data_IF_548671937441
#
_entry.id   IF_548671937441
#
_cell.length_a   1.000
_cell.length_b   1.000
_cell.length_c   1.000
_cell.angle_alpha   90.00
_cell.angle_beta   90.00
_cell.angle_gamma   90.00
#
_symmetry.space_group_name_H-M   'P 1'
#
loop_
_entity.id
_entity.type
_entity.pdbx_description
1 polymer ?
#
# COMPACT_ATOMS: atom_id res chain seq x y z
N UNK A 1 4.41 -21.80 -12.92
CA UNK A 1 3.66 -21.45 -11.77
C UNK A 1 4.33 -21.37 -9.91
N UNK A 2 5.66 -21.13 -10.76
CA UNK A 2 6.87 -20.81 -9.52
C UNK A 2 6.49 -18.84 -9.72
N UNK A 3 6.23 -18.27 -10.03
CA UNK A 3 6.42 -16.92 -10.72
C UNK A 3 5.14 -16.27 -9.79
N UNK A 4 3.80 -16.38 -9.12
CA UNK A 4 3.05 -15.81 -8.61
C UNK A 4 3.58 -15.97 -6.94
N UNK A 5 4.39 -17.04 -6.56
CA UNK A 5 4.74 -16.75 -5.13
C UNK A 5 5.96 -15.71 -5.20
N UNK A 6 6.29 -14.96 -5.88
CA UNK A 6 7.66 -14.39 -6.01
C UNK A 6 7.25 -13.18 -5.68
N UNK A 7 6.01 -12.34 -6.43
CA UNK A 7 5.31 -11.65 -6.55
C UNK A 7 4.77 -11.16 -5.67
N UNK A 8 4.09 -12.70 -5.06
CA UNK A 8 3.20 -11.78 -3.46
C UNK A 8 4.23 -11.72 -2.31
N UNK A 9 5.43 -12.21 -2.61
CA UNK A 9 6.29 -11.81 -0.96
C UNK A 9 7.23 -10.15 -1.16
N UNK A 10 6.90 -10.12 -2.23
CA UNK A 10 7.00 -8.49 -3.05
C UNK A 10 6.33 -7.68 -2.45
N UNK A 11 4.83 -7.86 -2.62
CA UNK A 11 3.87 -7.19 -1.69
C UNK A 11 3.94 -6.90 -0.21
N UNK A 12 4.39 -7.92 0.94
CA UNK A 12 5.13 -7.97 1.97
C UNK A 12 6.36 -6.85 2.16
N UNK A 13 6.95 -7.21 1.20
CA UNK A 13 8.21 -6.43 1.27
C UNK A 13 8.38 -4.74 1.11
N UNK A 14 7.45 -4.73 -0.05
CA UNK A 14 7.33 -3.20 -0.05
C UNK A 14 6.72 -2.29 0.88
N UNK A 15 5.74 -2.65 1.85
CA UNK A 15 5.70 -1.92 3.10
C UNK A 15 6.53 -1.89 3.73
N UNK A 16 7.23 -2.97 4.03
CA UNK A 16 8.51 -3.35 5.39
C UNK A 16 9.63 -2.13 4.57
N UNK A 17 9.97 -2.52 3.10
CA UNK A 17 11.05 -0.95 2.51
C UNK A 17 10.69 0.27 3.40
N UNK A 18 9.59 1.04 3.15
CA UNK A 18 8.50 1.83 2.56
C UNK A 18 8.28 2.61 4.32
N UNK A 19 7.84 1.37 5.58
CA UNK A 19 8.39 2.28 6.94
C UNK A 19 9.92 1.75 7.13
N UNK A 20 10.81 1.08 6.70
CA UNK A 20 12.29 1.45 7.26
C UNK A 20 12.68 2.55 6.68
N UNK A 21 12.65 2.98 5.51
CA UNK A 21 13.36 3.90 5.51
C UNK A 21 12.59 5.58 5.53
N UNK A 22 11.50 5.54 6.11
CA UNK A 22 10.78 6.33 6.81
C UNK A 22 11.27 6.73 8.00
N UNK A 23 11.40 5.52 8.71
CA UNK A 23 12.24 5.37 9.74
C UNK A 23 13.39 5.78 10.24
N UNK A 24 14.54 5.73 9.20
CA UNK A 24 15.73 6.10 9.13
C UNK A 24 16.17 7.12 8.70
N UNK A 25 14.87 8.03 8.16
CA UNK A 25 15.15 9.14 7.68
C UNK A 25 14.70 9.99 8.29
N UNK A 26 13.94 9.67 9.78
CA UNK A 26 13.34 10.66 10.29
C UNK A 26 14.36 11.03 11.90
N UNK A 27 15.15 9.52 11.82
CA UNK A 27 16.25 9.29 12.99
C UNK A 27 17.59 10.36 12.35
N UNK A 28 17.89 10.38 11.15
CA UNK A 28 18.71 11.40 10.51
C UNK A 28 18.57 12.84 10.44
N UNK A 29 16.93 12.73 10.62
CA UNK A 29 16.74 14.39 10.48
C UNK A 29 16.46 14.81 12.24
N UNK A 30 17.51 15.59 12.72
CA UNK A 30 17.23 15.84 14.22
C UNK A 30 16.09 17.35 14.07
N UNK A 31 15.19 17.19 14.66
CA UNK A 31 14.20 18.04 15.32
C UNK A 31 12.90 17.97 13.90
N UNK A 32 12.93 16.96 13.28
CA UNK A 32 11.76 16.81 12.96
C UNK A 32 11.06 16.06 13.72
N UNK A 33 9.37 16.80 13.31
CA UNK A 33 7.99 16.65 14.47
C UNK A 33 7.36 15.83 13.18
N UNK A 34 7.38 14.22 13.44
CA UNK A 34 6.31 13.74 13.06
C UNK A 34 4.67 13.61 13.40
N UNK A 35 4.29 14.75 13.92
CA UNK A 35 3.03 14.94 14.43
C UNK A 35 2.45 16.27 13.26
N UNK A 36 3.18 17.12 13.11
CA UNK A 36 3.24 18.43 12.42
C UNK A 36 4.00 18.41 11.44
N UNK A 37 4.73 17.43 10.49
CA UNK A 37 5.50 17.23 9.18
C UNK A 37 5.43 16.50 8.51
N UNK A 38 4.63 16.56 7.09
CA UNK A 38 4.31 15.38 6.42
C UNK A 38 5.83 14.54 6.30
N UNK A 39 5.78 13.57 5.71
CA UNK A 39 6.65 12.40 5.65
C UNK A 39 7.84 12.87 3.95
N UNK A 40 6.90 13.75 3.05
CA UNK A 40 7.87 14.13 2.27
C UNK A 40 8.61 15.37 2.59
N UNK A 41 8.32 16.14 4.01
CA UNK A 41 9.33 16.96 4.49
C UNK A 41 11.00 16.17 4.93
N UNK A 42 11.57 14.64 5.03
CA UNK A 42 12.01 13.95 5.17
C UNK A 42 12.96 13.81 4.00
N UNK A 43 12.33 13.94 2.47
CA UNK A 43 13.51 14.23 1.37
C UNK A 43 13.52 15.81 0.58
N UNK A 44 13.40 16.79 1.73
CA UNK A 44 13.18 17.87 1.30
C UNK A 44 14.66 18.25 1.62
N UNK A 45 14.92 20.42 1.46
CA UNK A 45 16.05 20.58 1.54
C UNK A 45 16.43 20.93 2.97
N UNK A 46 15.13 20.95 4.10
CA UNK A 46 15.91 21.40 5.68
C UNK A 46 16.12 19.52 6.16
N UNK A 47 16.18 18.71 5.39
CA UNK A 47 16.77 17.71 5.84
C UNK A 47 18.12 17.27 5.81
N UNK A 48 18.93 16.61 6.78
CA UNK A 48 20.58 16.77 6.45
C UNK A 48 21.14 15.69 5.49
N UNK A 49 20.02 14.42 5.47
CA UNK A 49 20.16 13.77 3.94
C UNK A 49 19.40 13.39 3.78
N UNK A 50 18.69 14.03 2.59
CA UNK A 50 17.49 13.52 1.62
C UNK A 50 17.52 12.70 1.21
N UNK A 51 18.62 12.16 0.56
CA UNK A 51 18.82 11.01 -0.57
C UNK A 51 18.33 10.08 0.39
N UNK A 52 18.53 9.80 1.51
CA UNK A 52 17.70 8.69 1.65
C UNK A 52 16.78 8.44 1.75
N UNK A 53 15.77 9.57 2.15
CA UNK A 53 14.09 9.00 2.17
C UNK A 53 13.81 9.02 0.67
N UNK A 54 14.42 9.95 -0.47
CA UNK A 54 14.32 9.99 -1.95
C UNK A 54 14.80 8.20 -2.87
N UNK A 55 15.58 7.90 -2.11
CA UNK A 55 16.35 6.63 -2.84
C UNK A 55 15.25 5.68 -2.04
N UNK A 56 15.16 5.72 -0.56
CA UNK A 56 14.31 4.79 -0.44
C UNK A 56 13.28 4.52 -0.85
N UNK A 57 12.14 6.06 -0.92
CA UNK A 57 10.80 5.87 -1.88
C UNK A 57 11.02 5.53 -3.28
N UNK A 58 11.89 5.62 -3.95
CA UNK A 58 12.37 4.96 -5.41
C UNK A 58 12.44 3.72 -5.32
N UNK A 59 12.98 2.68 -4.01
CA UNK A 59 12.91 1.40 -4.26
C UNK A 59 11.72 0.85 -3.93
N UNK A 60 10.72 1.61 -2.82
CA UNK A 60 9.72 1.08 -2.23
C UNK A 60 8.45 1.01 -3.33
N UNK A 61 8.94 2.20 -4.33
CA UNK A 61 7.98 2.20 -5.16
C UNK A 61 8.19 1.28 -6.38
N UNK A 62 8.77 1.11 -6.79
CA UNK A 62 9.16 0.36 -7.58
C UNK A 62 8.86 -1.39 -7.41
N UNK A 63 8.93 -1.68 -6.13
CA UNK A 63 8.12 -2.97 -5.29
C UNK A 63 6.96 -2.82 -5.42
N UNK A 64 6.50 -1.63 -5.37
CA UNK A 64 5.21 -1.35 -4.71
C UNK A 64 4.30 -1.47 -6.25
N UNK A 65 4.62 -1.20 -7.44
CA UNK A 65 4.39 -1.44 -9.37
C UNK A 65 4.61 -2.78 -9.26
N UNK A 66 5.59 -3.60 -8.31
CA UNK A 66 5.50 -5.02 -8.52
C UNK A 66 4.10 -5.68 -7.74
N UNK A 67 4.09 -5.09 -6.72
CA UNK A 67 3.27 -5.77 -5.77
C UNK A 67 1.67 -5.16 -6.20
N UNK A 68 1.53 -4.56 -6.74
CA UNK A 68 0.21 -3.94 -7.69
C UNK A 68 -0.30 -5.62 -8.75
N UNK A 69 0.93 -6.04 -9.55
CA UNK A 69 0.89 -6.75 -10.86
C UNK A 69 0.16 -8.39 -10.07
N UNK A 70 1.60 -8.81 -8.70
CA UNK A 70 0.93 -9.67 -8.14
C UNK A 70 0.03 -10.10 -7.36
N UNK A 71 -0.74 -8.69 -6.95
CA UNK A 71 -1.99 -8.61 -5.92
C UNK A 71 -3.01 -8.75 -6.87
N UNK A 72 -2.92 -8.16 -8.52
CA UNK A 72 -4.38 -8.61 -9.50
C UNK A 72 -4.31 -10.24 -9.17
N UNK A 73 -3.20 -10.84 -10.09
CA UNK A 73 -2.87 -12.18 -10.13
C UNK A 73 -3.52 -13.19 -9.03
N UNK A 74 -2.91 -12.83 -7.83
CA UNK A 74 -3.06 -13.29 -6.66
C UNK A 74 -4.83 -13.34 -6.39
N UNK A 75 -5.43 -12.52 -6.74
CA UNK A 75 -7.64 -12.29 -6.64
C UNK A 75 -7.89 -13.36 -8.04
N UNK A 76 -7.39 -12.88 -9.11
CA UNK A 76 -7.36 -13.61 -10.01
C UNK A 76 -7.82 -15.41 -9.81
N UNK A 77 -6.43 -15.51 -9.42
CA UNK A 77 -6.56 -17.08 -8.92
C UNK A 77 -7.21 -17.46 -8.32
N UNK A 78 -7.80 -16.76 -6.91
CA UNK A 78 -8.32 -16.76 -5.91
C UNK A 78 -10.18 -16.29 -6.79
N UNK A 79 -10.28 -16.76 -7.92
CA UNK A 79 -11.49 -16.90 -8.24
C UNK A 79 -12.39 -15.71 -8.70
N UNK A 80 -11.22 -14.70 -8.44
CA UNK A 80 -11.83 -13.47 -8.47
C UNK A 80 -12.07 -12.90 -10.09
N UNK A 81 -13.16 -11.83 -10.12
CA UNK A 81 -12.93 -11.50 -12.19
C UNK A 81 -11.83 -11.17 -12.34
N UNK A 82 -11.44 -11.04 -13.56
CA UNK A 82 -10.06 -11.19 -13.97
C UNK A 82 -10.33 -9.22 -13.97
N UNK A 83 -10.66 -8.63 -14.51
CA UNK A 83 -11.03 -6.95 -14.70
C UNK A 83 -10.76 -6.63 -13.45
N UNK A 84 -11.57 -7.00 -12.70
CA UNK A 84 -11.88 -6.22 -11.09
C UNK A 84 -10.71 -6.15 -10.48
N UNK A 85 -9.91 -7.73 -10.68
CA UNK A 85 -8.68 -7.81 -9.73
C UNK A 85 -7.76 -7.28 -10.87
N UNK A 86 -7.73 -6.98 -12.13
CA UNK A 86 -6.94 -5.59 -12.55
C UNK A 86 -7.01 -4.35 -11.88
N UNK A 87 -8.15 -3.59 -11.58
CA UNK A 87 -8.33 -2.79 -11.03
C UNK A 87 -7.55 -2.38 -9.15
N UNK A 88 -8.16 -3.99 -8.79
CA UNK A 88 -7.20 -3.84 -7.61
C UNK A 88 -5.79 -3.83 -7.41
N UNK A 89 -5.23 -4.49 -8.44
CA UNK A 89 -3.80 -4.50 -8.50
C UNK A 89 -3.61 -3.09 -9.18
N UNK A 90 -3.90 -2.03 -9.90
CA UNK A 90 -4.04 -0.92 -10.45
C UNK A 90 -3.72 -0.07 -9.19
N UNK A 91 -4.69 0.10 -8.29
CA UNK A 91 -4.76 0.80 -7.16
C UNK A 91 -3.41 0.71 -6.44
N UNK A 92 -3.11 -0.25 -6.31
CA UNK A 92 -1.96 -0.84 -5.22
C UNK A 92 -0.76 -0.42 -6.24
N UNK A 93 -0.52 -0.56 -7.19
CA UNK A 93 0.52 -0.10 -8.34
C UNK A 93 0.49 1.60 -8.03
N UNK A 94 -0.70 2.34 -8.41
CA UNK A 94 -0.74 3.71 -7.98
C UNK A 94 -0.16 4.19 -6.86
N UNK A 95 0.22 3.00 -6.00
CA UNK A 95 0.58 4.05 -4.41
C UNK A 95 1.55 3.37 -5.12
N UNK A 96 2.47 3.05 -5.75
CA UNK A 96 3.80 2.22 -6.00
C UNK A 96 4.45 3.71 -6.66
N UNK A 97 3.67 3.84 -7.54
CA UNK A 97 3.77 5.37 -8.42
C UNK A 97 4.16 6.39 -7.86
N UNK A 98 3.17 6.97 -7.36
CA UNK A 98 3.06 7.92 -5.71
C UNK A 98 4.47 8.17 -4.93
N UNK A 99 4.92 6.42 -4.63
CA UNK A 99 5.84 6.42 -3.74
C UNK A 99 7.46 7.42 -4.64
N UNK A 100 7.72 6.59 -6.07
CA UNK A 100 8.31 7.05 -7.09
C UNK A 100 8.52 8.88 -7.25
N UNK A 101 7.27 8.86 -7.54
CA UNK A 101 7.31 10.38 -7.41
C UNK A 101 7.52 11.06 -5.90
N UNK A 102 7.34 10.41 -4.98
CA UNK A 102 7.90 11.31 -4.01
C UNK A 102 9.45 11.42 -3.79
N UNK A 103 10.34 10.35 -4.24
CA UNK A 103 11.42 9.92 -4.47
C UNK A 103 12.11 10.75 -5.36
N UNK A 104 11.44 11.44 -6.66
CA UNK A 104 11.74 11.68 -7.90
C UNK A 104 11.70 13.44 -7.75
N UNK A 105 10.26 13.95 -7.81
CA UNK A 105 9.88 14.88 -7.28
C UNK A 105 9.96 15.57 -5.62
N UNK A 106 11.48 15.89 -5.30
CA UNK A 106 11.18 16.32 -4.10
C UNK A 106 10.59 17.47 -3.52
N UNK A 107 10.16 17.51 -2.04
CA UNK A 107 9.77 18.32 -1.73
C UNK A 107 10.32 19.75 -1.81
N UNK A 108 10.06 21.04 -1.80
CA UNK A 108 9.00 21.50 -2.36
C UNK A 108 8.32 21.75 -4.08
N UNK A 109 9.23 21.02 -4.75
CA UNK A 109 8.67 21.07 -5.69
C UNK A 109 7.17 21.01 -6.36
N UNK A 110 6.81 22.16 -7.54
CA UNK A 110 5.71 21.82 -7.84
C UNK A 110 4.88 20.65 -8.72
N UNK A 111 6.01 19.01 -8.98
CA UNK A 111 5.51 18.29 -9.59
C UNK A 111 5.45 17.30 -8.22
N UNK A 112 6.11 17.28 -7.09
CA UNK A 112 6.04 16.74 -5.93
C UNK A 112 4.26 16.00 -6.08
N UNK A 113 3.55 17.27 -5.88
CA UNK A 113 1.82 17.50 -5.91
C UNK A 113 1.86 15.77 -6.53
N UNK A 114 1.87 15.11 -7.72
CA UNK A 114 1.97 14.01 -8.50
C UNK A 114 2.04 12.95 -7.62
N UNK A 115 2.73 13.05 -6.58
CA UNK A 115 2.55 11.65 -5.31
C UNK A 115 1.69 11.26 -4.49
N UNK A 116 0.50 12.50 -5.08
CA UNK A 116 -1.05 12.22 -4.64
C UNK A 116 -1.67 10.97 -5.16
N UNK A 117 -1.19 10.57 -6.40
CA UNK A 117 -1.72 9.33 -7.44
C UNK A 117 -1.41 8.34 -6.43
N UNK A 118 -0.80 7.95 -5.29
CA UNK A 118 -0.57 7.15 -4.25
C UNK A 118 -1.69 6.95 -3.59
N UNK A 119 -2.38 8.14 -2.98
CA UNK A 119 -3.28 8.24 -2.21
C UNK A 119 -4.94 6.94 -2.93
N UNK A 120 -4.95 6.89 -4.16
CA UNK A 120 -5.79 6.09 -4.89
C UNK A 120 -5.94 4.50 -4.76
N UNK A 121 -4.57 4.22 -3.70
CA UNK A 121 -4.53 2.85 -3.11
C UNK A 121 -6.00 2.98 -2.15
N UNK A 122 -6.76 3.95 -1.38
CA UNK A 122 -7.91 4.01 -0.82
C UNK A 122 -9.18 2.84 -1.22
N UNK A 123 -9.02 2.93 -2.82
CA UNK A 123 -10.07 1.85 -3.65
C UNK A 123 -9.54 0.29 -3.72
N UNK A 124 -8.41 -0.04 -3.45
CA UNK A 124 -7.69 -1.01 -4.41
C UNK A 124 -8.84 -2.43 -2.70
N UNK A 125 -9.09 -1.88 -1.39
CA UNK A 125 -10.10 -2.78 -1.09
C UNK A 125 -11.26 -2.60 -1.42
N UNK A 126 -11.67 -1.88 -1.67
CA UNK A 126 -13.14 -1.92 -2.68
C UNK A 126 -13.32 -2.65 -4.00
N UNK A 127 -12.32 -2.72 -4.58
CA UNK A 127 -11.79 -3.41 -5.81
C UNK A 127 -11.93 -5.08 -5.37
N UNK A 128 -10.87 -5.36 -4.42
CA UNK A 128 -10.86 -6.49 -3.60
C UNK A 128 -11.94 -7.26 -2.93
N UNK A 129 -12.87 -6.81 -2.78
CA UNK A 129 -14.21 -7.04 -2.04
C UNK A 129 -14.96 -7.41 -3.40
N UNK A 130 -15.04 -6.59 -4.36
CA UNK A 130 -15.82 -7.10 -5.32
C UNK A 130 -15.46 -8.10 -6.34
N UNK A 131 -14.10 -8.05 -6.74
CA UNK A 131 -13.12 -9.09 -6.95
C UNK A 131 -13.58 -10.76 -5.97
N UNK A 132 -13.97 -10.43 -5.01
CA UNK A 132 -14.10 -11.94 -4.03
C UNK A 132 -15.19 -12.13 -3.55
N UNK A 133 -16.26 -11.12 -4.60
CA UNK A 133 -17.96 -11.56 -3.90
C UNK A 133 -18.09 -12.40 -4.57
N UNK A 134 -19.34 -13.34 -3.71
CA UNK A 134 -19.65 -14.27 -3.67
C UNK A 134 -19.03 -15.43 -4.09
N UNK A 135 -17.58 -15.66 -3.68
CA UNK A 135 -17.08 -16.66 -3.77
C UNK A 135 -16.90 -17.09 -1.62
N UNK A 136 -17.52 -18.50 -1.79
CA UNK A 136 -17.15 -19.13 -0.36
C UNK A 136 -16.35 -19.15 1.03
N UNK A 137 -15.24 -19.39 0.32
CA UNK A 137 -13.86 -19.58 0.64
C UNK A 137 -13.10 -18.13 1.58
N UNK A 138 -13.80 -17.14 0.32
CA UNK A 138 -12.85 -15.81 0.59
C UNK A 138 -14.24 -14.54 1.52
N UNK A 139 -14.81 -15.09 1.58
CA UNK A 139 -15.85 -14.02 1.82
C UNK A 139 -15.51 -13.41 3.03
N UNK A 140 -14.64 -13.96 4.09
CA UNK A 140 -14.04 -13.19 5.23
C UNK A 140 -13.18 -12.30 4.68
N UNK A 141 -12.72 -12.08 4.17
CA UNK A 141 -11.46 -11.29 3.28
C UNK A 141 -11.94 -10.32 2.30
N UNK A 142 -13.04 -10.52 2.06
CA UNK A 142 -14.57 -9.66 0.74
C UNK A 142 -14.71 -8.72 1.74
N UNK A 143 -15.13 -9.27 2.66
CA UNK A 143 -16.37 -8.54 3.94
C UNK A 143 -15.30 -7.09 4.95
N UNK A 144 -13.90 -7.99 4.88
CA UNK A 144 -13.05 -7.60 5.56
C UNK A 144 -12.60 -5.85 4.85
N UNK A 145 -12.29 -6.92 3.47
CA UNK A 145 -11.96 -5.41 2.20
C UNK A 145 -12.48 -4.53 2.22
N UNK A 146 -14.13 -4.80 2.08
CA UNK A 146 -15.34 -3.90 1.97
C UNK A 146 -15.65 -2.63 3.16
N UNK A 147 -14.96 -3.38 4.56
CA UNK A 147 -15.33 -2.53 5.73
C UNK A 147 -14.06 -1.54 5.81
N UNK A 148 -12.79 -2.37 5.45
CA UNK A 148 -11.73 -1.39 5.82
C UNK A 148 -11.68 -0.33 4.32
N UNK A 149 -12.00 0.05 2.99
CA UNK A 149 -12.39 0.73 2.59
C UNK A 149 -13.43 2.04 3.16
N UNK A 150 -14.43 1.55 3.97
CA UNK A 150 -14.87 2.61 4.41
C UNK A 150 -14.31 3.35 5.77
N UNK A 151 -13.66 2.59 6.25
CA UNK A 151 -12.46 3.01 7.14
C UNK A 151 -11.06 3.56 6.70
N UNK A 152 -10.86 3.54 5.64
CA UNK A 152 -10.05 4.56 5.11
C UNK A 152 -10.71 5.50 4.44
N UNK A 153 -11.83 5.88 3.99
CA UNK A 153 -12.56 6.50 2.97
C UNK A 153 -13.00 7.50 4.22
N UNK A 154 -12.98 7.31 5.42
CA UNK A 154 -13.14 8.09 6.74
C UNK A 154 -11.99 8.62 7.14
N UNK A 155 -11.04 7.99 7.54
CA UNK A 155 -9.93 8.23 7.57
C UNK A 155 -9.09 9.49 6.41
N UNK A 156 -9.50 9.36 5.27
CA UNK A 156 -9.04 9.85 4.42
C UNK A 156 -9.40 11.38 4.25
N UNK A 157 -10.94 11.18 4.66
CA UNK A 157 -11.98 12.10 4.97
C UNK A 157 -11.61 13.16 5.98
N UNK A 158 -10.71 12.67 7.28
CA UNK A 158 -10.85 13.53 7.98
C UNK A 158 -8.65 13.84 8.03
N UNK A 159 -8.20 13.51 7.38
CA UNK A 159 -6.95 14.18 6.70
C UNK A 159 -7.28 14.99 5.87
N UNK A 160 -8.38 15.29 5.30
CA UNK A 160 -8.60 16.36 4.44
C UNK A 160 -9.20 17.59 5.22
N UNK A 161 -9.58 17.61 6.49
CA UNK A 161 -9.58 18.42 7.41
C UNK A 161 -11.51 18.36 7.25
N UNK A 162 -12.52 17.12 6.89
CA UNK A 162 -13.83 17.69 7.06
C UNK A 162 -14.21 17.57 8.56
N UNK A 163 -15.23 18.24 9.30
CA UNK A 163 -15.56 18.53 10.11
C UNK A 163 -14.23 19.56 11.63
N UNK A 164 -13.43 19.92 10.72
CA UNK A 164 -12.19 21.13 11.34
C UNK A 164 -12.23 20.52 12.32
N UNK A 165 -11.85 18.79 12.22
CA UNK A 165 -10.94 18.19 13.38
C UNK A 165 -9.51 18.24 13.09
N UNK A 166 -9.15 18.41 12.49
CA UNK A 166 -7.61 19.13 11.87
C UNK A 166 -7.09 20.04 12.96
N UNK A 167 -6.01 20.04 13.63
CA UNK A 167 -5.22 21.17 14.04
C UNK A 167 -4.23 21.45 13.26
N UNK A 168 -3.61 22.84 12.60
CA UNK A 168 -2.77 23.05 11.44
C UNK A 168 -1.52 22.00 11.91
N UNK A 169 -0.99 21.46 13.70
CA UNK A 169 0.13 20.60 14.24
C UNK A 169 -0.48 19.44 14.09
N UNK A 170 -1.27 18.88 13.21
CA UNK A 170 -1.34 17.48 13.60
C UNK A 170 -1.18 16.66 12.27
N UNK A 171 -1.01 17.18 11.15
CA UNK A 171 -1.09 17.18 10.18
C UNK A 171 -0.52 15.63 10.01
N UNK A 172 0.86 15.36 10.13
CA UNK A 172 2.12 14.36 10.19
C UNK A 172 1.37 13.43 10.86
N UNK A 173 0.42 12.95 12.28
CA UNK A 173 -0.49 12.18 12.52
C UNK A 173 -1.47 11.56 11.60
N UNK A 174 -2.04 12.27 10.87
CA UNK A 174 -3.37 12.12 10.06
C UNK A 174 -2.66 11.69 8.72
N UNK A 175 -1.48 11.49 8.07
CA UNK A 175 -0.59 11.10 7.06
C UNK A 175 0.11 9.78 7.18
N UNK A 176 0.11 9.71 8.49
CA UNK A 176 1.03 8.30 8.67
C UNK A 176 -0.37 7.41 9.00
N UNK A 177 -1.12 8.06 9.94
CA UNK A 177 -2.69 6.66 9.94
C UNK A 177 -2.78 6.54 8.88
N UNK A 178 -3.10 7.62 7.61
CA UNK A 178 -3.59 6.93 6.66
C UNK A 178 -2.36 5.58 5.76
N UNK A 179 -1.39 6.50 5.87
CA UNK A 179 -0.18 5.59 5.16
C UNK A 179 0.08 3.96 6.09
N UNK A 180 -0.32 4.01 7.15
CA UNK A 180 -0.17 3.01 7.86
C UNK A 180 -1.35 1.95 7.75
N UNK A 181 -2.33 2.51 7.83
CA UNK A 181 -3.94 1.86 7.37
C UNK A 181 -3.40 1.29 6.15
N UNK A 182 -3.56 1.92 5.16
CA UNK A 182 -3.57 1.44 4.08
C UNK A 182 -2.56 0.63 3.95
N UNK A 183 -1.07 0.27 3.86
CA UNK A 183 -0.16 -0.63 4.19
C UNK A 183 -0.51 -2.18 4.38
N UNK A 184 -0.72 -1.83 5.97
CA UNK A 184 -1.69 -2.70 6.75
C UNK A 184 -2.62 -3.34 6.03
N UNK A 185 -3.78 -3.17 5.60
CA UNK A 185 -4.87 -3.91 4.46
C UNK A 185 -3.87 -4.76 3.75
N UNK A 186 -2.82 -3.81 2.68
CA UNK A 186 -2.04 -4.58 1.79
C UNK A 186 -1.67 -5.51 2.26
N UNK A 187 -1.14 -5.55 3.54
CA UNK A 187 0.17 -6.83 4.10
C UNK A 187 -0.89 -7.93 4.48
N UNK A 188 -2.19 -7.62 5.04
CA UNK A 188 -3.01 -9.13 5.29
C UNK A 188 -3.78 -9.21 4.05
N UNK A 189 -4.05 -8.13 3.42
CA UNK A 189 -4.80 -9.32 2.22
C UNK A 189 -3.89 -10.05 1.17
N UNK A 190 -2.60 -9.54 1.30
CA UNK A 190 -1.98 -10.40 0.16
C UNK A 190 -1.39 -11.54 0.75
N UNK A 191 -0.77 -11.56 2.57
CA UNK A 191 -1.06 -12.93 3.71
C UNK A 191 -2.05 -13.55 3.56
N UNK A 192 -2.94 -13.54 2.99
CA UNK A 192 -4.59 -14.26 3.20
C UNK A 192 -4.30 -15.30 2.02
N UNK A 193 -4.66 -13.94 1.06
CA UNK A 193 -4.29 -14.84 -0.27
C UNK A 193 -3.29 -15.68 -0.51
N UNK A 194 -2.04 -15.64 -0.42
CA UNK A 194 -0.97 -16.24 -0.24
C UNK A 194 -1.07 -17.77 0.32
N UNK A 195 -1.23 -17.43 1.42
CA UNK A 195 -1.71 -18.71 2.97
C UNK A 195 -2.67 -19.70 1.87
N UNK A 196 -3.93 -18.85 1.18
CA UNK A 196 -5.19 -19.79 0.69
C UNK A 196 -4.79 -20.84 -0.62
N UNK A 197 -3.91 -19.71 -1.40
CA UNK A 197 -2.72 -20.72 -2.26
C UNK A 197 -1.87 -21.74 -1.62
N UNK A 198 -1.37 -21.53 -0.93
CA UNK A 198 -0.34 -22.85 -0.49
C UNK A 198 -1.23 -23.59 -0.04
N UNK A 199 -2.57 -23.63 0.25
CA UNK A 199 -3.22 -24.63 0.73
C UNK A 199 -3.76 -25.94 -0.55
N UNK A 200 -4.49 -24.80 -1.54
CA UNK A 200 -5.07 -25.38 -2.83
C UNK A 200 -3.65 -26.15 -3.72
N UNK A 201 -2.16 -25.76 -3.42
CA UNK A 201 -1.33 -26.15 -4.40
C UNK A 201 -0.65 -27.27 -3.57
N UNK A 202 -1.06 -27.91 -2.21
CA UNK A 202 -0.68 -28.90 -1.28
C UNK A 202 -1.55 -29.89 -1.53
N UNK A 203 -3.16 -29.77 -1.47
CA UNK A 203 -4.10 -30.21 -1.97
C UNK A 203 -4.13 -30.50 -3.05
N UNK A 204 -3.79 -30.27 -4.16
CA UNK A 204 -3.50 -30.93 -6.07
C UNK A 204 -2.37 -31.68 -5.51
N UNK A 205 -1.33 -31.52 -5.05
CA UNK A 205 -0.10 -32.19 -5.27
C UNK A 205 -0.24 -33.59 -4.22
N UNK A 206 -1.01 -33.26 -3.08
CA UNK A 206 -1.65 -35.13 -2.68
C UNK A 206 -2.83 -35.75 -3.71
N UNK A 207 -3.56 -34.83 -4.18
CA UNK A 207 -4.74 -35.98 -4.58
C UNK A 207 -3.52 -36.62 -5.96
N UNK A 208 -2.84 -35.64 -6.49
CA UNK A 208 -2.04 -36.11 -7.88
C UNK A 208 -1.44 -37.31 -7.46
N UNK A 209 -0.87 -37.57 -6.18
CA UNK A 209 0.29 -38.89 -5.94
C UNK A 209 -0.27 -40.08 -5.09
N UNK A 210 -1.78 -39.75 -5.20
CA UNK A 210 -2.72 -40.98 -4.42
C UNK A 210 -3.29 -41.37 -5.55
#
# INVERSE_FOLDING_TARGET
>A
MLRTGAFLKIGVIAPAVMVADVWIAQRLFPGFDAGAQFISELGGPAAPMPEVFNIGMVIAGIAGLFAGAGFAHALEHAGGRRVVSAFAGLFVALTGLGAVFAGIFHWPDPMHRACGVGLAIQFAPLFTAWALWGKPEHRRLANFSLGWFFGLLLVFALLTGVWNIRTGYDVGYWQRGHAFLSLLWLAIAAWTLERNWRRTFVGELESASA
#
